data_IF_367615303616
#
_entry.id   IF_367615303616
#
_cell.length_a   1.000
_cell.length_b   1.000
_cell.length_c   1.000
_cell.angle_alpha   90.00
_cell.angle_beta   90.00
_cell.angle_gamma   90.00
#
_symmetry.space_group_name_H-M   'P 1'
#
loop_
_entity.id
_entity.type
_entity.pdbx_description
1 polymer ?
#
# COMPACT_ATOMS: atom_id res chain seq x y z
N UNK A 1 -4.16 4.28 -6.59
CA UNK A 1 -3.71 4.20 -5.45
C UNK A 1 -2.48 4.34 -5.28
N UNK A 2 -1.11 3.23 -5.95
CA UNK A 2 0.08 3.22 -5.41
C UNK A 2 0.16 4.33 -5.98
N UNK A 3 0.62 5.05 -6.73
CA UNK A 3 0.84 6.18 -7.24
C UNK A 3 0.83 7.30 -6.46
N UNK A 4 0.02 7.52 -5.42
CA UNK A 4 -0.55 8.65 -4.84
C UNK A 4 -0.35 8.53 -3.40
N UNK A 5 0.03 6.75 -2.93
CA UNK A 5 0.09 6.63 -1.59
C UNK A 5 1.78 6.54 -1.68
N UNK A 6 2.16 6.29 -2.86
CA UNK A 6 3.81 7.12 -3.08
C UNK A 6 3.82 8.38 -2.40
N UNK A 7 3.35 9.33 -3.08
CA UNK A 7 3.52 10.82 -3.44
C UNK A 7 3.77 11.13 -1.69
N UNK A 8 2.71 10.93 -0.90
CA UNK A 8 2.76 11.19 0.53
C UNK A 8 3.40 10.66 0.97
N UNK A 9 4.51 9.64 1.22
CA UNK A 9 5.75 9.21 1.88
C UNK A 9 6.32 10.16 1.79
N UNK A 10 6.59 11.42 1.24
CA UNK A 10 7.71 12.46 1.52
C UNK A 10 6.70 13.46 1.89
N UNK A 11 5.33 13.54 2.70
CA UNK A 11 4.76 14.97 2.96
C UNK A 11 4.08 15.45 1.54
N UNK A 12 4.00 15.04 0.40
CA UNK A 12 3.37 15.63 -0.63
C UNK A 12 1.87 15.69 -1.00
N UNK A 13 0.99 16.24 -0.84
CA UNK A 13 -0.17 16.69 -1.59
C UNK A 13 -0.29 16.14 -2.85
N UNK A 14 -1.09 15.30 -3.41
CA UNK A 14 -1.43 14.83 -4.81
C UNK A 14 -2.31 16.20 -5.38
N UNK A 15 -2.00 16.62 -6.81
CA UNK A 15 -2.58 17.62 -7.20
C UNK A 15 -3.23 16.89 -8.12
N UNK A 16 -3.33 16.07 -9.56
CA UNK A 16 -3.25 15.33 -10.68
C UNK A 16 -2.35 14.63 -11.20
N UNK A 17 -3.48 13.33 -11.54
CA UNK A 17 -3.19 12.29 -11.85
C UNK A 17 -3.19 12.08 -13.26
N UNK A 18 -2.33 11.37 -14.60
CA UNK A 18 -2.45 10.88 -15.68
C UNK A 18 -2.43 9.36 -15.75
N UNK A 19 -3.56 8.80 -16.84
CA UNK A 19 -3.38 7.21 -16.82
C UNK A 19 -2.74 7.11 -18.30
N UNK A 20 -2.56 5.92 -18.11
CA UNK A 20 -2.22 5.25 -19.54
C UNK A 20 -3.04 3.90 -19.64
N UNK A 21 -3.63 3.60 -20.61
CA UNK A 21 -4.27 2.29 -20.92
C UNK A 21 -3.33 1.53 -21.90
N UNK A 22 -3.64 0.35 -21.79
CA UNK A 22 -2.86 -0.13 -22.89
C UNK A 22 -3.97 -1.90 -23.31
N UNK A 23 -4.54 -1.69 -24.39
CA UNK A 23 -5.62 -2.69 -24.46
C UNK A 23 -5.00 -3.62 -26.24
N UNK A 24 -5.56 -5.08 -25.83
CA UNK A 24 -5.49 -5.72 -27.03
C UNK A 24 -6.27 -5.17 -28.09
N UNK A 25 -7.60 -5.32 -27.39
CA UNK A 25 -8.42 -4.56 -28.25
C UNK A 25 -9.54 -3.27 -27.72
N UNK A 26 -9.78 -2.56 -28.82
CA UNK A 26 -10.50 -0.80 -27.75
C UNK A 26 -12.34 -1.64 -27.87
N UNK A 27 -12.31 -2.05 -26.71
CA UNK A 27 -14.13 -2.08 -26.26
C UNK A 27 -14.48 -1.00 -25.12
N UNK A 28 -15.20 -0.11 -26.07
CA UNK A 28 -15.25 0.95 -25.71
C UNK A 28 -16.14 0.65 -23.79
N UNK A 29 -17.02 -0.13 -23.51
CA UNK A 29 -17.53 -0.46 -22.21
C UNK A 29 -16.77 -0.48 -21.14
N UNK A 30 -15.03 -1.62 -21.65
CA UNK A 30 -14.20 -1.80 -20.93
C UNK A 30 -13.55 -1.28 -20.68
N UNK A 31 -13.40 0.22 -21.47
CA UNK A 31 -12.49 1.43 -21.02
C UNK A 31 -13.07 2.36 -20.10
N UNK A 32 -14.66 2.57 -20.73
CA UNK A 32 -15.70 3.16 -19.76
C UNK A 32 -15.46 2.72 -17.91
N UNK A 33 -15.47 1.51 -17.71
CA UNK A 33 -15.34 1.13 -16.77
C UNK A 33 -14.03 1.25 -16.07
N UNK A 34 -12.69 0.96 -16.58
CA UNK A 34 -11.15 1.45 -15.99
C UNK A 34 -11.05 2.33 -15.92
N UNK A 35 -11.61 3.71 -16.32
CA UNK A 35 -11.71 5.10 -16.43
C UNK A 35 -12.64 5.76 -15.06
N UNK A 36 -13.67 4.79 -14.89
CA UNK A 36 -14.54 5.09 -14.10
C UNK A 36 -13.51 4.42 -12.60
N UNK A 37 -13.01 3.85 -12.42
CA UNK A 37 -12.21 3.56 -11.22
C UNK A 37 -10.96 4.14 -11.11
N UNK A 38 -10.32 4.77 -12.07
CA UNK A 38 -9.37 5.76 -12.27
C UNK A 38 -9.56 6.88 -11.46
N UNK A 39 -10.79 7.34 -12.23
CA UNK A 39 -11.50 8.40 -11.55
C UNK A 39 -12.52 8.47 -10.53
N UNK A 40 -12.57 7.26 -9.84
CA UNK A 40 -12.91 7.41 -8.45
C UNK A 40 -11.68 7.49 -7.60
N UNK A 41 -10.79 6.53 -7.89
CA UNK A 41 -9.60 7.19 -7.43
C UNK A 41 -9.20 7.80 -7.10
N UNK A 42 -8.95 9.18 -7.89
CA UNK A 42 -8.72 10.50 -7.77
C UNK A 42 -9.75 11.53 -6.71
N UNK A 43 -10.66 11.23 -7.21
CA UNK A 43 -11.73 11.22 -5.81
C UNK A 43 -11.29 10.85 -4.25
N UNK A 44 -11.24 9.65 -4.44
CA UNK A 44 -10.80 9.24 -2.89
C UNK A 44 -9.34 9.85 -2.77
N UNK A 45 -8.64 9.99 -3.45
CA UNK A 45 -7.51 10.63 -3.28
C UNK A 45 -6.71 12.69 -2.94
N UNK A 46 -8.22 12.67 -3.69
CA UNK A 46 -8.54 14.34 -3.53
C UNK A 46 -7.81 14.89 -4.67
N UNK A 47 -7.21 14.47 -5.53
CA UNK A 47 -6.78 14.85 -6.80
C UNK A 47 -7.59 14.77 -8.11
N UNK A 48 -6.89 15.45 -9.12
CA UNK A 48 -7.93 16.15 -10.52
C UNK A 48 -7.14 14.83 -11.22
N UNK A 49 -8.35 14.00 -12.06
CA UNK A 49 -7.69 13.17 -13.42
C UNK A 49 -7.66 14.66 -14.70
N UNK A 50 -6.52 14.79 -14.84
CA UNK A 50 -6.57 16.06 -16.38
C UNK A 50 -6.51 14.82 -17.42
N UNK A 51 -5.92 14.38 -17.68
CA UNK A 51 -6.24 13.31 -19.19
C UNK A 51 -5.32 11.89 -18.86
N UNK A 52 -4.71 11.70 -19.93
CA UNK A 52 -4.46 10.17 -20.22
C UNK A 52 -4.67 9.96 -21.68
N UNK A 53 -3.46 8.37 -21.88
CA UNK A 53 -3.69 8.08 -23.12
C UNK A 53 -4.37 7.00 -23.09
N UNK A 54 -5.08 6.44 -24.51
CA UNK A 54 -5.92 4.81 -24.59
C UNK A 54 -4.99 4.62 -26.06
N UNK A 55 -4.13 3.14 -25.62
CA UNK A 55 -3.25 2.46 -26.96
C UNK A 55 -3.74 1.47 -26.93
N UNK A 56 -4.49 1.19 -28.14
CA UNK A 56 -4.29 -0.47 -28.83
C UNK A 56 -3.64 -0.93 -29.41
N UNK A 57 -3.21 -1.89 -28.78
CA UNK A 57 -2.12 -2.81 -29.33
C UNK A 57 -2.31 -4.31 -30.08
N UNK A 58 -2.70 -4.35 -31.59
CA UNK A 58 -3.25 -5.66 -31.50
C UNK A 58 -1.93 -6.22 -32.59
N UNK A 59 -2.07 -7.56 -32.36
CA UNK A 59 -0.29 -8.38 -32.68
C UNK A 59 0.36 -8.38 -31.59
N UNK A 60 0.46 -7.99 -30.37
CA UNK A 60 1.11 -7.44 -28.99
C UNK A 60 0.45 -7.87 -28.01
N UNK A 61 -0.90 -7.94 -27.53
CA UNK A 61 -1.09 -8.06 -26.29
C UNK A 61 -2.67 -8.98 -27.44
N UNK A 62 -3.01 -9.65 -26.38
CA UNK A 62 -4.22 -10.45 -26.64
C UNK A 62 -5.67 -9.27 -26.51
N UNK A 63 -6.57 -9.57 -27.41
CA UNK A 63 -7.91 -9.34 -27.60
C UNK A 63 -8.53 -8.24 -26.17
N UNK A 64 -8.67 -9.66 -25.00
CA UNK A 64 -8.59 -9.07 -23.33
C UNK A 64 -7.85 -8.87 -22.90
N UNK A 65 -7.00 -8.46 -23.14
CA UNK A 65 -5.83 -8.20 -22.46
C UNK A 65 -6.03 -6.85 -22.28
N UNK A 66 -4.97 -6.12 -21.24
CA UNK A 66 -5.05 -4.59 -20.71
C UNK A 66 -4.05 -4.56 -19.70
N UNK A 67 -3.34 -3.34 -20.08
CA UNK A 67 -2.68 -2.95 -18.61
C UNK A 67 -3.00 -1.03 -18.39
N UNK A 68 -2.20 -0.86 -16.85
CA UNK A 68 -2.36 0.35 -16.34
C UNK A 68 -1.32 0.49 -15.71
N UNK A 69 -1.19 2.04 -16.34
CA UNK A 69 -0.28 2.55 -16.02
C UNK A 69 -0.80 3.91 -15.09
N UNK A 70 0.09 4.22 -14.11
CA UNK A 70 -0.40 5.74 -13.50
C UNK A 70 1.14 6.89 -13.40
N UNK A 71 0.31 7.81 -13.40
CA UNK A 71 1.25 9.06 -13.46
C UNK A 71 0.74 10.32 -12.79
N UNK A 72 1.40 10.29 -11.28
CA UNK A 72 0.96 11.56 -10.60
C UNK A 72 1.91 12.67 -9.76
N UNK A 73 0.95 13.61 -9.95
CA UNK A 73 2.28 14.84 -9.33
C UNK A 73 1.43 15.24 -8.47
N UNK A 74 2.35 15.99 -7.39
CA UNK A 74 2.42 16.18 -5.93
C UNK A 74 2.90 17.44 -5.56
N UNK A 75 2.89 18.09 -4.61
CA UNK A 75 3.91 19.39 -4.30
C UNK A 75 3.71 19.22 -2.60
N UNK A 76 4.71 19.61 -1.96
CA UNK A 76 5.10 19.88 -0.75
C UNK A 76 6.10 21.36 -0.71
N UNK A 77 5.82 22.27 0.25
CA UNK A 77 6.76 23.11 0.69
C UNK A 77 8.20 21.92 1.24
N UNK A 78 9.44 23.10 0.61
CA UNK A 78 10.76 22.53 1.27
C UNK A 78 11.07 22.42 2.31
N UNK A 79 10.62 23.41 3.41
CA UNK A 79 10.50 22.94 4.79
C UNK A 79 9.65 22.17 4.89
N UNK A 80 8.43 21.72 4.75
CA UNK A 80 7.84 20.37 5.38
C UNK A 80 7.66 19.00 4.47
N UNK A 81 8.78 19.12 4.05
CA UNK A 81 9.55 17.68 2.96
C UNK A 81 9.52 16.90 4.78
N UNK A 82 9.25 15.74 4.51
CA UNK A 82 9.71 14.56 5.43
C UNK A 82 11.23 14.49 5.88
N UNK A 83 11.75 14.91 6.84
CA UNK A 83 12.72 14.35 7.51
C UNK A 83 13.24 13.04 8.13
N UNK A 84 13.52 12.47 8.06
CA UNK A 84 14.07 11.06 8.34
C UNK A 84 15.22 11.15 9.75
N UNK A 85 15.94 12.18 9.23
CA UNK A 85 16.79 12.50 10.39
C UNK A 85 16.70 12.77 11.79
N UNK A 86 15.28 13.50 11.56
CA UNK A 86 14.91 14.07 12.72
C UNK A 86 14.46 12.69 13.92
N UNK A 87 14.29 11.31 13.35
CA UNK A 87 14.12 9.78 13.77
C UNK A 87 14.72 9.69 14.90
N UNK A 88 14.45 9.52 15.99
CA UNK A 88 15.25 8.80 17.01
C UNK A 88 14.78 7.72 17.59
N UNK A 89 15.81 6.89 18.51
CA UNK A 89 15.11 5.73 19.55
C UNK A 89 14.24 6.71 20.43
N UNK A 90 13.17 5.59 20.41
CA UNK A 90 11.99 5.62 21.02
C UNK A 90 10.81 6.43 20.11
N UNK A 91 10.84 6.77 18.83
CA UNK A 91 10.27 7.21 18.66
C UNK A 91 8.52 5.89 18.03
N UNK A 92 7.27 6.06 17.57
CA UNK A 92 6.58 4.97 17.75
C UNK A 92 6.48 4.98 16.26
N UNK A 93 6.38 3.61 16.06
CA UNK A 93 5.69 3.26 14.45
C UNK A 93 4.46 2.86 14.84
N UNK A 94 4.07 3.21 13.64
CA UNK A 94 2.19 3.25 13.38
C UNK A 94 1.73 2.41 12.21
N UNK A 95 1.33 1.49 12.52
CA UNK A 95 0.55 0.61 11.17
C UNK A 95 -1.18 0.79 10.83
N UNK A 96 -1.02 1.23 9.35
CA UNK A 96 -1.93 1.68 8.94
C UNK A 96 -2.91 0.27 7.66
N UNK A 97 -3.89 -0.67 8.17
CA UNK A 97 -4.11 -1.91 7.61
C UNK A 97 -4.52 -1.81 6.31
N UNK A 98 -3.80 -2.60 5.10
CA UNK A 98 -4.16 -2.86 4.22
C UNK A 98 -5.94 -3.71 3.91
N UNK A 99 -6.35 -3.00 2.89
CA UNK A 99 -7.31 -3.88 2.41
C UNK A 99 -7.21 -5.76 2.04
N UNK A 100 -5.82 -6.05 2.17
CA UNK A 100 -5.87 -7.28 1.20
C UNK A 100 -4.46 -7.09 0.70
N UNK A 101 -4.19 -7.62 -0.35
CA UNK A 101 -2.98 -8.05 -0.76
C UNK A 101 -2.71 -6.65 -1.49
N UNK A 102 -3.48 -6.14 -2.23
CA UNK A 102 -3.16 -4.52 -2.56
C UNK A 102 -2.54 -4.97 -3.88
N UNK A 103 -1.61 -4.92 -4.55
CA UNK A 103 -1.46 -4.47 -6.23
C UNK A 103 0.03 -5.50 -6.14
N UNK A 104 0.46 -6.51 -5.09
CA UNK A 104 1.93 -6.33 -5.16
C UNK A 104 2.25 -8.19 -4.47
N UNK A 105 3.01 -8.89 -5.32
CA UNK A 105 3.15 -10.11 -5.11
C UNK A 105 2.12 -11.30 -6.03
N UNK A 106 1.14 -10.67 -6.92
CA UNK A 106 0.59 -11.23 -7.62
C UNK A 106 0.97 -12.77 -8.42
N UNK A 107 1.97 -12.64 -9.08
CA UNK A 107 3.02 -13.88 -9.85
C UNK A 107 3.14 -14.66 -8.72
N UNK A 108 3.36 -15.03 -7.20
CA UNK A 108 3.17 -15.54 -6.66
C UNK A 108 1.66 -16.30 -6.18
N UNK A 109 0.26 -15.44 -6.25
CA UNK A 109 -0.84 -15.63 -5.34
C UNK A 109 -1.36 -16.46 -6.82
N UNK A 110 -1.08 -15.91 -8.37
CA UNK A 110 -1.38 -16.53 -9.11
C UNK A 110 -0.72 -18.22 -9.38
N UNK A 111 -0.02 -18.13 -9.04
CA UNK A 111 0.86 -19.65 -8.85
C UNK A 111 0.12 -20.46 -7.78
N UNK A 112 0.39 -19.94 -6.77
CA UNK A 112 -0.36 -20.66 -5.69
C UNK A 112 -1.98 -21.22 -5.93
N UNK A 113 -2.31 -20.13 -5.89
CA UNK A 113 -4.35 -20.64 -6.29
C UNK A 113 -4.39 -21.04 -7.61
N UNK A 114 -3.37 -21.34 -9.12
CA UNK A 114 -3.60 -21.69 -9.86
C UNK A 114 -4.77 -20.73 -11.32
N UNK A 115 -4.79 -20.05 -10.54
CA UNK A 115 -5.39 -18.94 -11.19
C UNK A 115 -6.25 -18.85 -12.86
N UNK A 116 -5.21 -19.70 -13.45
CA UNK A 116 -5.64 -20.04 -14.98
C UNK A 116 -6.58 -21.04 -14.44
N UNK A 117 -6.42 -21.99 -13.86
CA UNK A 117 -7.31 -23.42 -14.04
C UNK A 117 -8.22 -23.33 -12.79
N UNK A 118 -8.27 -22.20 -11.73
CA UNK A 118 -9.35 -22.74 -10.21
C UNK A 118 -10.01 -21.81 -10.87
N UNK A 119 -11.32 -22.57 -9.86
CA UNK A 119 -12.87 -21.82 -9.79
C UNK A 119 -12.29 -20.79 -8.77
N UNK A 120 -12.50 -19.11 -9.47
CA UNK A 120 -12.33 -18.37 -8.59
C UNK A 120 -13.42 -18.14 -8.05
N UNK A 121 -14.50 -18.21 -8.43
CA UNK A 121 -16.51 -18.25 -7.44
C UNK A 121 -16.11 -19.05 -6.23
N UNK A 122 -15.08 -20.34 -6.42
CA UNK A 122 -15.26 -20.86 -5.46
C UNK A 122 -14.66 -20.30 -3.74
N UNK A 123 -16.34 -20.55 -2.81
CA UNK A 123 -15.90 -20.32 -1.37
C UNK A 123 -15.04 -20.56 -0.44
N UNK A 124 -14.11 -19.72 0.41
CA UNK A 124 -13.44 -20.00 1.38
C UNK A 124 -13.81 -19.41 2.56
N UNK A 125 -13.81 -20.61 3.27
CA UNK A 125 -14.90 -20.32 5.01
C UNK A 125 -13.57 -19.13 5.84
N UNK A 126 -12.75 -19.65 5.60
CA UNK A 126 -11.31 -18.68 6.29
C UNK A 126 -11.71 -17.13 5.85
N UNK A 127 -11.77 -16.77 4.74
CA UNK A 127 -11.97 -15.55 3.94
C UNK A 127 -13.24 -15.07 4.45
N UNK A 128 -14.32 -15.64 4.06
CA UNK A 128 -15.87 -15.52 4.25
C UNK A 128 -16.03 -14.36 3.12
N UNK A 129 -15.83 -15.20 1.96
CA UNK A 129 -15.98 -14.82 0.42
C UNK A 129 -15.09 -15.56 -0.66
N UNK A 130 -15.92 -15.51 -1.72
CA UNK A 130 -15.40 -16.15 -3.25
C UNK A 130 -13.87 -15.79 -3.03
N UNK A 131 -12.84 -16.46 -3.99
CA UNK A 131 -11.83 -16.24 -4.06
C UNK A 131 -11.29 -15.21 -4.64
N UNK A 132 -12.49 -15.35 -6.16
CA UNK A 132 -11.83 -13.91 -6.94
C UNK A 132 -11.94 -12.84 -6.00
N UNK A 133 -12.95 -12.60 -5.48
CA UNK A 133 -13.74 -11.38 -4.87
C UNK A 133 -12.70 -10.58 -3.71
N UNK A 134 -11.59 -11.91 -3.07
CA UNK A 134 -10.56 -11.28 -2.30
C UNK A 134 -9.60 -10.98 -2.77
N UNK A 135 -9.38 -11.47 -4.08
CA UNK A 135 -8.23 -11.35 -5.54
C UNK A 135 -8.28 -10.08 -5.95
N UNK A 136 -9.62 -9.52 -5.80
CA UNK A 136 -10.16 -8.40 -6.87
C UNK A 136 -9.77 -7.31 -5.83
N UNK A 137 -9.92 -7.05 -4.36
CA UNK A 137 -9.77 -6.05 -2.86
C UNK A 137 -8.80 -4.76 -3.73
N UNK A 138 -9.58 -3.94 -3.47
CA UNK A 138 -8.89 -2.66 -4.40
C UNK A 138 -7.78 -2.14 -3.65
N UNK A 139 -6.70 -1.57 -3.85
CA UNK A 139 -5.84 -0.98 -3.09
C UNK A 139 -6.21 0.41 -1.91
N UNK A 140 -6.23 0.15 -1.17
CA UNK A 140 -6.75 0.91 -0.08
C UNK A 140 -5.77 2.56 -0.02
N UNK A 141 -6.49 3.92 -0.91
CA UNK A 141 -6.26 4.71 -0.72
C UNK A 141 -6.22 5.75 0.70
N UNK A 142 -4.40 6.07 1.02
CA UNK A 142 -4.46 6.78 2.47
C UNK A 142 -3.74 7.72 2.68
N UNK A 143 -3.93 8.75 1.31
CA UNK A 143 -4.16 9.71 1.23
C UNK A 143 -4.51 11.00 1.76
N UNK A 144 -5.93 11.03 2.00
CA UNK A 144 -6.17 12.16 3.48
C UNK A 144 -6.54 11.77 4.94
N UNK A 145 -6.51 11.04 5.34
CA UNK A 145 -5.60 10.43 6.77
C UNK A 145 -4.32 10.80 6.80
N UNK A 146 -3.38 9.91 5.91
CA UNK A 146 -1.91 10.46 6.03
C UNK A 146 -1.74 12.13 5.99
N UNK A 147 -2.19 12.65 5.68
CA UNK A 147 -2.27 13.99 4.88
C UNK A 147 -2.72 15.02 6.52
N UNK A 148 -4.07 14.45 7.21
CA UNK A 148 -4.28 14.89 8.10
C UNK A 148 -3.36 14.62 9.85
N UNK A 149 -2.55 13.27 9.57
CA UNK A 149 -1.99 13.36 10.49
C UNK A 149 -0.23 14.08 10.66
N UNK A 150 0.10 14.21 9.21
CA UNK A 150 1.25 15.08 8.77
C UNK A 150 0.99 16.31 9.77
N UNK A 151 -0.07 16.97 9.40
CA UNK A 151 -0.82 18.50 10.05
C UNK A 151 -0.84 18.41 11.35
N UNK A 152 -1.39 17.29 12.10
CA UNK A 152 -1.61 16.95 13.60
C UNK A 152 -0.63 16.90 14.36
N UNK A 153 0.65 16.21 13.64
CA UNK A 153 2.01 15.31 14.85
C UNK A 153 3.40 15.61 13.82
N UNK A 154 3.93 15.21 14.94
CA UNK A 154 5.32 15.37 14.29
C UNK A 154 5.52 14.19 13.31
N UNK A 155 5.43 13.80 12.44
CA UNK A 155 5.54 12.08 11.46
C UNK A 155 6.94 12.57 10.79
N UNK A 156 7.56 11.76 11.25
CA UNK A 156 9.09 11.94 11.04
C UNK A 156 9.90 10.96 9.43
N UNK A 157 8.75 10.00 9.31
CA UNK A 157 8.89 8.93 8.34
C UNK A 157 8.09 8.32 7.71
N UNK A 158 7.89 8.09 6.78
CA UNK A 158 6.30 6.99 5.68
C UNK A 158 6.66 5.75 4.71
N UNK A 159 6.68 5.09 5.25
CA UNK A 159 6.76 4.16 4.31
C UNK A 159 5.70 3.70 3.80
N UNK A 160 5.37 3.42 2.38
CA UNK A 160 3.97 2.37 1.36
C UNK A 160 5.04 1.27 1.29
N UNK A 161 3.86 -0.25 2.04
CA UNK A 161 4.59 -1.35 1.90
C UNK A 161 3.50 -1.75 0.27
N UNK A 162 5.01 -1.74 0.03
CA UNK A 162 4.31 -2.83 -1.40
C UNK A 162 5.37 -4.15 -1.84
N UNK A 163 5.77 -4.10 -3.21
CA UNK A 163 6.54 -5.39 -3.73
C UNK A 163 7.76 -5.34 -3.00
N UNK A 164 8.31 -6.43 -2.20
CA UNK A 164 9.48 -6.58 -1.57
C UNK A 164 9.23 -6.14 0.23
N UNK A 165 7.61 -5.88 0.49
CA UNK A 165 7.39 -6.12 1.78
C UNK A 165 7.72 -5.05 3.21
N UNK A 166 7.71 -5.89 4.30
CA UNK A 166 8.60 -4.75 5.57
C UNK A 166 9.58 -4.32 4.78
N UNK A 167 10.88 -5.63 4.82
CA UNK A 167 12.03 -5.66 4.71
C UNK A 167 12.83 -4.92 3.65
N UNK A 168 12.18 -4.58 2.67
CA UNK A 168 12.57 -3.75 1.50
C UNK A 168 12.05 -2.16 1.69
N UNK A 169 10.82 -2.17 2.22
CA UNK A 169 10.00 -0.96 1.98
C UNK A 169 10.08 -0.09 3.03
N UNK A 170 9.97 -0.64 4.80
CA UNK A 170 10.47 0.32 5.70
C UNK A 170 11.70 0.89 5.72
N UNK A 171 13.04 0.13 5.22
CA UNK A 171 14.02 0.93 5.28
C UNK A 171 14.32 2.07 4.78
N UNK A 172 13.11 2.07 3.51
CA UNK A 172 13.54 3.95 2.95
C UNK A 172 13.63 4.66 3.71
N UNK A 173 12.56 4.62 4.41
CA UNK A 173 12.18 5.90 5.68
C UNK A 173 13.19 5.62 7.07
N UNK A 174 13.62 4.99 7.42
CA UNK A 174 14.87 4.47 8.41
C UNK A 174 16.41 5.07 8.01
N UNK A 175 16.57 6.32 8.72
CA UNK A 175 18.19 6.66 8.61
C UNK A 175 19.01 5.32 9.22
N UNK A 176 20.63 5.71 8.54
CA UNK A 176 21.22 4.54 9.30
C UNK A 176 21.83 5.03 10.88
N UNK A 177 21.90 3.50 12.03
CA UNK A 177 22.00 3.47 12.94
C UNK A 177 20.84 3.35 14.04
N UNK A 178 19.69 3.73 13.21
CA UNK A 178 18.06 3.08 13.75
C UNK A 178 17.59 1.90 13.14
N UNK A 179 17.09 1.19 13.57
CA UNK A 179 16.30 -0.07 13.61
C UNK A 179 14.70 0.47 13.89
N UNK A 180 13.63 -0.02 13.09
CA UNK A 180 12.41 -0.05 13.19
C UNK A 180 11.97 -1.66 14.10
N UNK A 181 11.59 -1.77 15.62
CA UNK A 181 11.78 -2.38 16.21
C UNK A 181 9.66 -3.18 15.92
N UNK A 182 9.59 -3.99 15.66
CA UNK A 182 7.73 -4.41 14.95
C UNK A 182 7.75 -5.55 15.81
N UNK A 183 6.59 -5.96 16.40
CA UNK A 183 5.82 -6.51 17.73
C UNK A 183 5.11 -7.30 16.59
N UNK A 184 5.63 -8.43 16.25
CA UNK A 184 4.21 -9.42 15.09
C UNK A 184 2.96 -9.81 15.94
N UNK A 185 2.76 -9.29 17.11
CA UNK A 185 1.60 -9.92 17.90
C UNK A 185 0.74 -8.31 17.65
N UNK A 186 1.54 -7.31 17.39
CA UNK A 186 0.48 -6.14 17.29
C UNK A 186 0.17 -6.10 16.05
N UNK A 187 0.68 -6.78 14.62
CA UNK A 187 0.48 -7.22 13.36
C UNK A 187 -1.45 -7.78 13.25
N UNK A 188 -2.02 -6.68 12.78
CA UNK A 188 -3.65 -7.39 12.02
C UNK A 188 -2.71 -8.20 10.48
N UNK A 189 -2.67 -9.44 10.58
CA UNK A 189 -2.85 -10.60 9.63
C UNK A 189 -4.30 -10.90 8.94
N UNK A 190 -4.50 -10.45 7.67
CA UNK A 190 -5.98 -10.53 7.50
C UNK A 190 -5.51 -12.20 6.84
N UNK A 191 -6.52 -13.02 6.71
CA UNK A 191 -6.96 -14.52 6.09
C UNK A 191 -5.89 -14.73 5.11
N UNK A 192 -6.00 -14.10 4.17
CA UNK A 192 -5.48 -14.00 2.98
C UNK A 192 -3.71 -14.91 2.75
N UNK A 193 -3.17 -14.13 4.21
CA UNK A 193 -2.35 -14.11 3.96
C UNK A 193 -1.23 -15.77 4.51
N UNK A 194 -1.99 -16.00 5.42
CA UNK A 194 -1.77 -17.53 6.40
C UNK A 194 -2.37 -18.52 5.54
N UNK A 195 -3.37 -18.09 4.83
CA UNK A 195 -3.98 -18.93 3.24
C UNK A 195 -3.01 -19.17 2.71
N UNK A 196 -2.63 -18.38 1.66
CA UNK A 196 -1.16 -17.95 0.98
C UNK A 196 0.00 -19.05 1.26
N UNK A 197 0.59 -18.95 2.43
CA UNK A 197 1.69 -19.23 3.03
C UNK A 197 1.71 -20.67 3.47
N UNK A 198 0.25 -21.33 4.05
CA UNK A 198 -0.19 -22.68 4.16
C UNK A 198 0.08 -23.40 2.71
N UNK A 199 -0.68 -22.86 1.63
CA UNK A 199 -0.78 -23.52 -0.01
C UNK A 199 0.29 -23.30 -0.28
N UNK A 200 1.23 -22.64 -0.34
CA UNK A 200 2.36 -21.97 -0.98
C UNK A 200 3.36 -22.68 -0.47
N UNK A 201 3.19 -22.93 0.81
CA UNK A 201 4.51 -23.56 1.22
C UNK A 201 5.28 -22.34 1.84
N UNK A 202 5.17 -21.33 1.79
CA UNK A 202 5.80 -20.32 1.76
C UNK A 202 6.41 -19.95 3.30
N UNK A 203 7.57 -19.93 3.46
CA UNK A 203 8.48 -19.47 4.80
C UNK A 203 7.28 -18.16 5.29
N UNK A 204 7.57 -17.73 6.38
CA UNK A 204 7.60 -16.49 7.70
C UNK A 204 8.37 -15.35 6.64
N UNK A 205 9.35 -15.34 6.63
CA UNK A 205 10.45 -14.31 5.88
C UNK A 205 10.20 -14.27 4.57
N UNK A 206 9.62 -15.21 3.73
CA UNK A 206 9.27 -14.57 2.46
C UNK A 206 8.12 -14.21 2.21
N UNK A 207 7.09 -14.39 3.16
CA UNK A 207 5.92 -13.83 3.21
C UNK A 207 6.01 -12.42 3.59
N UNK A 208 6.55 -11.90 5.04
CA UNK A 208 6.85 -10.47 4.82
C UNK A 208 7.85 -9.45 3.88
N UNK A 209 8.94 -10.51 3.13
CA UNK A 209 9.44 -10.06 1.52
C UNK A 209 8.82 -9.74 0.53
N UNK A 210 7.86 -10.45 0.40
CA UNK A 210 6.99 -10.69 -0.80
C UNK A 210 5.55 -9.60 -0.38
N UNK A 211 4.96 -9.97 0.24
CA UNK A 211 3.50 -9.20 0.78
C UNK A 211 3.67 -8.20 2.12
N UNK A 212 2.83 -7.18 2.33
CA UNK A 212 2.34 -6.28 3.20
C UNK A 212 1.99 -6.91 4.23
N UNK A 213 1.45 -8.26 4.51
CA UNK A 213 1.09 -8.47 5.64
C UNK A 213 -0.24 -7.97 6.77
N UNK A 214 -1.01 -7.36 5.52
CA UNK A 214 -2.12 -7.09 6.27
C UNK A 214 -2.03 -5.34 6.71
N UNK A 215 -0.50 -4.74 6.73
CA UNK A 215 -0.13 -3.09 6.63
C UNK A 215 0.15 -2.42 5.33
N UNK A 216 -0.58 -1.98 5.23
CA UNK A 216 -0.46 -1.23 3.94
C UNK A 216 0.32 0.38 3.65
N UNK A 217 1.05 0.89 4.76
CA UNK A 217 1.32 1.95 5.31
C UNK A 217 1.89 1.62 6.45
N UNK A 218 3.02 2.23 7.14
CA UNK A 218 3.82 2.62 8.42
C UNK A 218 3.60 4.30 8.00
N UNK A 219 3.61 4.85 8.91
CA UNK A 219 4.49 5.68 9.37
C UNK A 219 4.98 5.96 11.19
N UNK A 220 6.40 6.76 11.11
CA UNK A 220 7.21 7.08 12.62
C UNK A 220 6.66 8.55 12.62
N UNK A 221 6.19 8.84 13.89
CA UNK A 221 5.83 9.87 14.47
C UNK A 221 6.59 10.09 16.39
N UNK A 222 7.14 10.91 16.60
CA UNK A 222 7.64 11.16 17.72
C UNK A 222 6.53 11.08 18.69
N UNK A 223 7.60 10.20 19.52
CA UNK A 223 6.33 9.70 21.08
C UNK A 223 5.82 10.21 21.71
N UNK A 224 6.00 11.43 22.01
CA UNK A 224 5.05 12.90 22.42
C UNK A 224 4.09 13.40 21.54
N UNK A 225 3.53 13.01 20.47
CA UNK A 225 3.46 13.24 19.14
C UNK A 225 2.35 12.00 18.48
N UNK A 226 2.60 10.72 18.95
CA UNK A 226 2.00 9.68 18.36
C UNK A 226 0.75 9.65 18.96
N UNK A 227 0.07 9.93 19.66
CA UNK A 227 -1.54 9.82 20.29
C UNK A 227 -2.03 11.03 19.38
N UNK A 228 -1.38 12.07 18.86
CA UNK A 228 -2.62 12.66 18.25
C UNK A 228 -1.98 12.42 16.88
N UNK A 229 -1.69 12.20 15.85
CA UNK A 229 -1.39 10.61 15.23
C UNK A 229 -2.46 9.78 15.09
N UNK A 230 -2.88 9.01 15.46
CA UNK A 230 -3.35 8.38 15.86
C UNK A 230 -5.27 8.69 16.09
N UNK A 231 -5.34 9.75 16.71
CA UNK A 231 -6.37 10.58 16.89
C UNK A 231 -6.65 11.04 15.36
N UNK A 232 -6.13 11.70 14.47
CA UNK A 232 -6.19 12.48 13.56
C UNK A 232 -6.69 11.14 12.39
N UNK A 233 -5.65 10.00 12.07
CA UNK A 233 -6.28 8.87 11.24
C UNK A 233 -7.31 8.45 11.62
N UNK A 234 -7.49 8.22 12.88
CA UNK A 234 -9.22 7.66 13.50
C UNK A 234 -10.23 8.73 13.48
N UNK A 235 -10.19 10.24 13.32
CA UNK A 235 -11.25 10.70 13.50
C UNK A 235 -11.64 11.20 11.81
N UNK A 236 -10.60 10.29 10.81
CA UNK A 236 -10.82 10.30 9.33
C UNK A 236 -11.81 9.00 9.01
N UNK A 237 -11.79 7.51 9.83
CA UNK A 237 -12.54 6.68 10.17
C UNK A 237 -11.34 6.00 9.27
N UNK A 238 -9.79 5.80 9.79
CA UNK A 238 -8.88 5.35 8.92
C UNK A 238 -8.20 4.46 10.69
N UNK A 239 -8.56 3.51 10.44
CA UNK A 239 -7.93 2.63 11.57
C UNK A 239 -6.51 2.54 11.57
N UNK A 240 -5.74 2.29 12.81
CA UNK A 240 -4.20 2.32 12.74
C UNK A 240 -3.82 1.79 14.06
N UNK A 241 -2.73 1.40 14.12
CA UNK A 241 -2.23 1.01 15.64
C UNK A 241 -0.90 0.88 15.96
N UNK A 242 -0.04 0.87 16.96
CA UNK A 242 1.14 0.79 17.18
C UNK A 242 1.64 -0.81 16.87
N UNK A 243 2.56 -0.77 16.41
CA UNK A 243 2.86 -1.91 15.95
C UNK A 243 4.74 -2.17 16.24
N UNK A 244 5.17 -0.73 17.13
CA UNK A 244 6.66 -1.00 17.26
C UNK A 244 7.02 0.15 17.63
N UNK A 245 8.47 0.53 17.80
CA UNK A 245 9.10 1.49 18.05
C UNK A 245 10.44 1.77 17.17
N UNK A 246 10.67 2.73 17.29
CA UNK A 246 12.43 3.11 17.01
C UNK A 246 13.52 2.45 17.88
N UNK A 247 14.59 2.03 17.43
CA UNK A 247 15.65 1.59 18.70
C UNK A 247 16.86 2.11 17.53
N UNK A 248 17.95 1.92 18.37
CA UNK A 248 19.41 1.90 18.06
C UNK A 248 19.80 0.43 17.54
N UNK A 249 20.38 0.08 16.14
CA UNK A 249 20.58 -0.79 15.63
C UNK A 249 20.94 -0.59 13.97
N UNK A 250 22.12 -1.36 13.94
CA UNK A 250 22.45 -1.99 12.46
C UNK A 250 21.08 -2.09 11.48
N UNK A 251 20.76 -3.31 11.93
CA UNK A 251 19.52 -3.83 11.09
C UNK A 251 18.38 -2.82 10.71
N UNK A 252 17.49 -2.12 9.53
CA UNK A 252 16.82 -1.25 9.65
C UNK A 252 15.02 -1.92 9.96
N UNK A 253 15.20 -3.11 10.46
CA UNK A 253 13.61 -3.61 10.79
C UNK A 253 14.11 -4.62 11.23
N UNK A 254 13.42 -5.49 12.59
CA UNK A 254 13.02 -6.00 13.07
C UNK A 254 12.10 -6.55 13.77
N UNK A 255 11.79 -7.85 13.59
CA UNK A 255 10.39 -8.15 13.49
C UNK A 255 10.56 -9.31 15.46
N UNK A 256 9.51 -9.26 16.33
CA UNK A 256 9.88 -10.06 16.96
C UNK A 256 8.38 -10.23 17.35
#
# INVERSE_FOLDING_TARGET
AMCVNDIICCGAKPLFFLDYIAIGKNIPEKVVSLVSGVSEGCVRAGCALIGGETAEHPGTMNPDDYDLAGFAVGVVDRDKILDKNKMQPGDVVIALPSSGLHSNGYSLVRKVFDVENADLGQYYGELGCELGEELLRPTKIYVRPVLAAIEAADIRGISHITGGGFYENIPRCIPDGLCAKIEKKALHIPPIFPLLARMGGISERDMFNTFNMGTGMVLVAARDSADKALAALHSLGQEAGVIGEIVSGEEKVALC
#
